data_IF_124542917424
#
_entry.id   IF_124542917424
#
_cell.length_a   1.000
_cell.length_b   1.000
_cell.length_c   1.000
_cell.angle_alpha   90.00
_cell.angle_beta   90.00
_cell.angle_gamma   90.00
#
_symmetry.space_group_name_H-M   'P 1'
#
loop_
_entity.id
_entity.type
_entity.pdbx_description
1 polymer ?
#
# COMPACT_ATOMS: atom_id res chain seq x y z
N UNK A 1 -7.63 -3.06 22.54
CA UNK A 1 -7.75 -3.75 20.93
C UNK A 1 -7.53 -2.52 20.28
N UNK A 2 -5.99 -2.27 19.55
CA UNK A 2 -6.10 -1.29 19.37
C UNK A 2 -6.39 -1.75 17.47
N UNK A 3 -7.24 -1.22 17.18
CA UNK A 3 -7.57 -0.46 15.55
C UNK A 3 -6.26 -0.57 15.07
N UNK A 4 -5.56 -0.42 14.52
CA UNK A 4 -4.30 -0.30 13.27
C UNK A 4 -5.62 0.28 12.36
N UNK A 5 -5.01 1.30 11.99
CA UNK A 5 -5.87 2.23 10.93
C UNK A 5 -5.33 1.65 9.24
N UNK A 6 -6.56 1.88 8.70
CA UNK A 6 -6.21 1.65 7.54
C UNK A 6 -5.12 2.10 6.95
N UNK A 7 -4.49 0.62 5.75
CA UNK A 7 -3.24 1.28 4.91
C UNK A 7 -3.00 2.67 4.14
N UNK A 8 -3.27 3.93 4.45
CA UNK A 8 -3.68 5.59 4.30
C UNK A 8 -2.72 5.39 2.95
N UNK A 9 -2.08 4.85 2.42
CA UNK A 9 -0.88 4.72 1.29
C UNK A 9 -1.61 3.94 0.55
N UNK A 10 -2.52 3.03 0.49
CA UNK A 10 -2.93 2.52 -0.39
C UNK A 10 -4.37 3.20 -0.98
N UNK A 11 -5.22 4.10 0.18
CA UNK A 11 -5.98 4.43 -0.01
C UNK A 11 -5.70 6.10 -0.56
N UNK A 12 -4.76 6.61 -0.31
CA UNK A 12 -4.31 7.97 -0.87
C UNK A 12 -3.95 7.21 -2.96
N UNK A 13 -3.58 6.14 -2.52
CA UNK A 13 -3.51 5.78 -4.16
C UNK A 13 -4.71 5.63 -4.68
N UNK A 14 -5.69 4.90 -4.12
CA UNK A 14 -7.18 4.75 -4.82
C UNK A 14 -7.39 6.40 -5.30
N UNK A 15 -7.40 7.42 -4.26
CA UNK A 15 -8.22 8.74 -4.43
C UNK A 15 -7.53 9.33 -5.33
N UNK A 16 -5.93 9.03 -5.25
CA UNK A 16 -5.29 9.96 -6.42
C UNK A 16 -5.28 9.56 -7.79
N UNK A 17 -5.99 8.27 -8.30
CA UNK A 17 -6.03 7.78 -9.61
C UNK A 17 -7.70 7.88 -10.42
N UNK A 18 -8.62 7.66 -8.94
CA UNK A 18 -9.94 8.35 -9.26
C UNK A 18 -9.82 9.80 -9.30
N UNK A 19 -8.95 10.80 -8.50
CA UNK A 19 -9.37 12.12 -8.84
C UNK A 19 -8.65 12.33 -9.84
N UNK A 20 -8.11 12.01 -10.72
CA UNK A 20 -7.72 12.09 -12.19
C UNK A 20 -8.42 11.70 -12.90
N UNK A 21 -9.36 11.39 -13.01
CA UNK A 21 -10.16 10.42 -13.66
C UNK A 21 -10.64 9.24 -14.50
N UNK A 22 -9.40 8.61 -13.73
CA UNK A 22 -9.11 7.41 -14.32
C UNK A 22 -9.98 6.38 -13.36
N UNK A 23 -9.95 4.99 -14.37
CA UNK A 23 -11.30 4.26 -14.12
C UNK A 23 -10.81 3.53 -12.87
N UNK A 24 -11.86 2.85 -12.10
CA UNK A 24 -12.06 2.47 -10.76
C UNK A 24 -11.15 1.41 -10.77
N UNK A 25 -11.22 0.78 -11.91
CA UNK A 25 -10.77 -0.91 -12.10
C UNK A 25 -9.06 -0.76 -12.24
N UNK A 26 -8.27 0.61 -12.77
CA UNK A 26 -7.12 0.77 -13.18
C UNK A 26 -6.62 1.11 -11.47
N UNK A 27 -7.47 1.98 -10.57
CA UNK A 27 -6.76 2.29 -8.89
C UNK A 27 -6.81 1.35 -8.26
N UNK A 28 -7.97 0.00 -8.61
CA UNK A 28 -7.96 -1.07 -7.79
C UNK A 28 -6.71 -1.79 -8.59
N UNK A 29 -6.11 -2.17 -9.21
CA UNK A 29 -5.14 -2.83 -9.82
C UNK A 29 -4.04 -2.27 -9.30
N UNK A 30 -3.96 -0.69 -8.75
CA UNK A 30 -2.53 -0.11 -8.34
C UNK A 30 -2.47 -0.43 -7.14
N UNK A 31 -3.71 -0.11 -5.96
CA UNK A 31 -3.74 -0.93 -4.84
C UNK A 31 -3.02 -2.53 -4.76
N UNK A 32 -3.85 -3.13 -5.10
CA UNK A 32 -3.43 -4.55 -5.62
C UNK A 32 -1.81 -4.95 -5.60
N UNK A 33 -1.51 -4.27 -6.89
CA UNK A 33 0.12 -4.28 -6.38
C UNK A 33 0.66 -3.93 -5.88
N UNK A 34 0.51 -2.77 -5.10
CA UNK A 34 1.28 -2.38 -3.83
C UNK A 34 1.18 -2.99 -2.57
N UNK A 35 -0.20 -3.59 -2.07
CA UNK A 35 -0.41 -4.72 -1.54
C UNK A 35 0.35 -6.16 -1.49
N UNK A 36 0.09 -6.40 -2.80
CA UNK A 36 1.39 -7.48 -2.97
C UNK A 36 3.09 -7.66 -2.97
N UNK A 37 3.38 -6.08 -3.04
CA UNK A 37 4.85 -5.87 -2.96
C UNK A 37 5.26 -6.12 -1.25
N UNK A 38 4.14 -5.52 -0.59
CA UNK A 38 4.36 -5.45 0.59
C UNK A 38 4.22 -6.80 1.25
N UNK A 39 2.93 -8.13 0.90
CA UNK A 39 3.37 -9.36 1.54
C UNK A 39 4.84 -9.92 1.29
N UNK A 40 5.36 -10.13 -0.19
CA UNK A 40 6.23 -10.38 0.12
C UNK A 40 7.87 -9.34 0.61
N UNK A 41 7.40 -8.15 0.80
CA UNK A 41 8.94 -7.78 1.77
C UNK A 41 8.78 -8.40 2.55
N UNK A 42 7.39 -8.39 3.67
CA UNK A 42 7.12 -9.26 5.05
C UNK A 42 7.69 -10.46 5.03
N UNK A 43 7.34 -11.53 3.99
CA UNK A 43 7.22 -12.51 3.78
C UNK A 43 9.04 -12.92 3.66
N UNK A 44 9.66 -12.11 3.11
CA UNK A 44 11.32 -11.87 2.99
C UNK A 44 12.25 -11.02 3.44
N UNK A 45 11.75 -10.58 4.59
CA UNK A 45 12.48 -9.92 5.81
C UNK A 45 11.70 -10.91 7.52
N UNK A 46 11.01 -11.03 7.36
CA UNK A 46 10.31 -11.83 8.66
C UNK A 46 9.46 -10.77 9.23
N UNK A 47 9.85 -9.55 9.09
CA UNK A 47 9.67 -7.75 9.78
C UNK A 47 7.81 -7.79 9.37
N UNK A 48 7.00 -7.38 10.92
CA UNK A 48 5.96 -7.29 10.39
C UNK A 48 5.89 -5.84 9.85
N UNK A 49 4.62 -5.48 8.94
CA UNK A 49 3.70 -4.17 8.66
C UNK A 49 4.18 -2.75 9.36
N UNK A 50 4.84 -2.40 8.67
CA UNK A 50 4.96 -1.07 9.92
C UNK A 50 5.03 0.29 8.21
N UNK A 51 4.07 0.86 8.72
CA UNK A 51 3.29 2.11 7.86
C UNK A 51 4.17 3.46 8.05
N UNK A 52 4.97 3.23 8.80
CA UNK A 52 6.74 4.08 8.88
C UNK A 52 7.51 3.83 8.41
N UNK A 53 7.72 2.59 7.61
CA UNK A 53 8.93 1.84 7.29
C UNK A 53 9.40 2.71 6.35
N UNK A 54 10.46 3.36 6.38
CA UNK A 54 11.38 3.39 5.30
C UNK A 54 12.67 3.07 4.59
N UNK A 55 12.51 2.08 3.52
CA UNK A 55 13.48 2.05 2.67
C UNK A 55 14.89 2.76 3.14
N UNK A 56 16.10 1.89 3.33
CA UNK A 56 17.47 2.29 3.49
C UNK A 56 18.31 2.04 2.37
N UNK A 57 17.99 3.68 1.14
CA UNK A 57 19.09 3.37 0.16
C UNK A 57 20.62 3.40 0.66
N UNK A 58 21.31 1.76 0.66
CA UNK A 58 22.24 1.86 0.82
C UNK A 58 23.10 2.01 -0.48
#
# INVERSE_FOLDING_TARGET
MHFQPVNKACREIYERIVGKGKSKKLALIAVTNKLLKQAFAIAKSGMPYDEGFISKLS
#
